data_IF_480368948627
#
_entry.id   IF_480368948627
#
_cell.length_a   1.000
_cell.length_b   1.000
_cell.length_c   1.000
_cell.angle_alpha   90.00
_cell.angle_beta   90.00
_cell.angle_gamma   90.00
#
_symmetry.space_group_name_H-M   'P 1'
#
loop_
_entity.id
_entity.type
_entity.pdbx_description
1 polymer ?
#
# COMPACT_ATOMS: atom_id res chain seq x y z
N UNK A 1 -18.26 23.44 14.98
CA UNK A 1 -16.48 22.72 15.82
C UNK A 1 -16.03 21.54 15.66
N UNK A 2 -16.29 20.54 15.95
CA UNK A 2 -16.15 19.14 15.60
C UNK A 2 -15.39 18.84 13.96
N UNK A 3 -16.74 19.19 12.97
CA UNK A 3 -16.93 19.20 11.35
C UNK A 3 -15.79 20.34 10.70
N UNK A 4 -16.12 21.30 11.32
CA UNK A 4 -14.90 22.00 11.06
C UNK A 4 -13.37 21.57 11.34
N UNK A 5 -13.25 21.20 12.39
CA UNK A 5 -11.69 20.62 12.71
C UNK A 5 -11.50 19.42 11.56
N UNK A 6 -12.35 18.46 11.63
CA UNK A 6 -12.30 17.50 10.57
C UNK A 6 -11.97 18.36 8.96
N UNK A 7 -12.74 18.79 8.70
CA UNK A 7 -12.49 19.84 6.95
C UNK A 7 -11.43 19.91 7.11
N UNK A 8 -10.92 21.12 8.66
CA UNK A 8 -9.56 21.63 8.36
C UNK A 8 -8.04 20.34 8.50
N UNK A 9 -8.52 19.75 8.94
CA UNK A 9 -7.51 18.30 9.23
C UNK A 9 -7.03 17.82 7.74
N UNK A 10 -8.20 17.70 7.25
CA UNK A 10 -8.83 16.65 5.92
C UNK A 10 -8.33 18.03 4.92
N UNK A 11 -8.09 19.14 4.38
CA UNK A 11 -7.59 20.05 3.84
C UNK A 11 -6.37 19.97 4.04
N UNK A 12 -5.71 20.11 4.99
CA UNK A 12 -4.29 19.94 5.56
C UNK A 12 -3.62 18.45 5.10
N UNK A 13 -4.21 17.54 5.37
CA UNK A 13 -3.81 16.07 5.12
C UNK A 13 -3.18 16.21 3.49
N UNK A 14 -4.66 16.65 2.85
CA UNK A 14 -4.53 16.64 1.12
C UNK A 14 -3.55 17.35 0.65
N UNK A 15 -3.43 18.63 1.35
CA UNK A 15 -2.40 20.17 1.00
C UNK A 15 -1.10 18.87 1.14
N UNK A 16 -0.58 18.50 2.08
CA UNK A 16 0.54 18.09 2.55
C UNK A 16 0.72 16.16 1.77
N UNK A 17 0.06 15.58 1.47
CA UNK A 17 0.37 14.19 1.43
C UNK A 17 0.41 14.31 -0.24
N UNK A 18 -0.85 15.22 -0.93
CA UNK A 18 -0.78 15.30 -2.45
C UNK A 18 0.00 16.26 -3.23
N UNK A 19 -0.08 16.28 -4.19
CA UNK A 19 0.61 17.35 -5.13
C UNK A 19 -0.67 18.40 -5.27
N UNK A 20 -1.73 18.44 -4.29
CA UNK A 20 -2.76 19.41 -4.41
C UNK A 20 -2.05 21.09 -4.67
N UNK A 21 -1.43 20.98 -3.60
CA UNK A 21 -0.34 22.10 -3.60
C UNK A 21 -0.24 23.21 -5.06
N UNK A 22 -0.02 22.49 -5.73
CA UNK A 22 0.57 22.65 -7.69
C UNK A 22 -0.21 23.38 -8.06
N UNK A 23 -1.90 23.41 -7.76
CA UNK A 23 -3.01 24.29 -8.30
C UNK A 23 -2.72 25.17 -8.07
N UNK A 24 -1.88 25.83 -7.03
CA UNK A 24 -1.52 27.38 -6.37
C UNK A 24 -0.87 28.02 -7.29
N UNK A 25 -0.13 27.13 -8.74
CA UNK A 25 0.99 27.80 -9.42
C UNK A 25 0.32 27.62 -10.82
N UNK A 26 -1.27 27.40 -11.01
CA UNK A 26 -1.99 27.59 -12.53
C UNK A 26 -1.77 29.13 -12.73
N UNK A 27 -2.18 30.12 -12.14
CA UNK A 27 -2.28 31.62 -12.40
C UNK A 27 -0.87 31.83 -13.28
N UNK A 28 0.69 31.06 -13.07
CA UNK A 28 1.73 31.39 -13.73
C UNK A 28 1.81 30.38 -15.10
N UNK A 29 1.34 29.31 -14.77
CA UNK A 29 1.21 28.39 -16.07
C UNK A 29 0.47 29.69 -17.37
N UNK A 30 -0.92 29.93 -16.88
CA UNK A 30 -1.72 30.81 -17.59
C UNK A 30 -1.03 32.51 -17.95
N UNK A 31 -0.29 32.87 -17.17
CA UNK A 31 0.44 34.05 -17.61
C UNK A 31 1.46 33.75 -18.51
N UNK A 32 2.92 31.96 -18.55
CA UNK A 32 3.17 31.82 -19.41
C UNK A 32 2.74 31.68 -20.55
N UNK A 33 1.37 30.65 -21.31
CA UNK A 33 0.65 30.23 -21.97
C UNK A 33 0.38 31.58 -22.83
N UNK A 34 0.56 32.69 -22.23
CA UNK A 34 -0.45 34.32 -23.03
C UNK A 34 1.10 34.62 -23.42
N UNK A 35 2.21 35.01 -22.44
CA UNK A 35 3.02 35.27 -23.07
C UNK A 35 3.70 34.47 -24.86
N UNK A 36 3.64 33.01 -24.46
CA UNK A 36 3.98 32.85 -25.56
C UNK A 36 3.01 32.25 -26.64
N UNK A 37 1.95 32.88 -26.47
CA UNK A 37 0.87 33.22 -27.68
C UNK A 37 0.97 34.50 -27.92
N UNK A 38 1.51 35.62 -27.16
CA UNK A 38 1.80 36.88 -27.96
C UNK A 38 2.71 36.87 -28.79
N UNK A 39 3.77 35.71 -28.54
CA UNK A 39 4.68 35.60 -29.74
C UNK A 39 4.17 35.06 -30.81
N UNK A 40 3.42 34.03 -30.77
CA UNK A 40 3.27 32.80 -31.76
C UNK A 40 2.00 32.90 -31.24
N UNK A 41 1.00 33.14 -32.31
CA UNK A 41 -0.14 33.65 -32.34
C UNK A 41 -0.73 32.08 -32.52
N UNK A 42 -0.56 31.66 -33.00
CA UNK A 42 -1.25 29.85 -33.56
C UNK A 42 -1.35 28.74 -31.82
N UNK A 43 0.09 29.42 -30.98
CA UNK A 43 0.13 28.22 -30.46
C UNK A 43 -1.46 27.87 -29.59
N UNK A 44 -1.61 26.54 -29.63
CA UNK A 44 -2.52 26.28 -28.90
C UNK A 44 -2.04 25.66 -27.34
N UNK A 45 -3.08 25.60 -26.67
CA UNK A 45 -2.82 25.11 -25.41
C UNK A 45 -2.02 23.91 -25.30
N UNK A 46 -2.60 22.81 -26.04
CA UNK A 46 -1.66 21.52 -25.78
C UNK A 46 -0.41 21.20 -26.77
N UNK A 47 0.30 22.48 -27.58
CA UNK A 47 1.17 22.89 -28.21
C UNK A 47 2.25 23.37 -26.83
N UNK A 48 1.66 24.13 -25.90
CA UNK A 48 2.44 24.91 -25.23
C UNK A 48 2.80 23.41 -23.74
N UNK A 49 2.00 22.67 -23.40
CA UNK A 49 2.16 21.51 -22.71
C UNK A 49 3.02 20.75 -22.95
N UNK A 50 3.32 20.64 -24.33
CA UNK A 50 3.60 19.29 -24.72
C UNK A 50 5.37 20.26 -24.88
N UNK A 51 5.71 21.27 -25.44
CA UNK A 51 6.84 21.57 -25.58
C UNK A 51 7.24 21.34 -23.68
N UNK A 52 6.38 22.44 -23.19
CA UNK A 52 7.03 22.28 -21.57
C UNK A 52 6.76 21.20 -20.77
N UNK A 53 6.25 20.16 -20.97
CA UNK A 53 6.22 18.82 -20.12
C UNK A 53 6.68 17.78 -21.00
N UNK A 54 6.62 17.36 -21.99
CA UNK A 54 7.37 16.31 -23.01
C UNK A 54 8.35 16.95 -23.70
N UNK A 55 9.01 17.90 -23.71
CA UNK A 55 10.67 17.96 -23.95
C UNK A 55 11.74 18.40 -23.03
N UNK A 56 11.11 17.41 -22.32
CA UNK A 56 12.20 18.17 -21.29
C UNK A 56 12.42 19.35 -20.70
N UNK A 57 13.79 19.83 -20.23
CA UNK A 57 13.97 21.37 -19.69
C UNK A 57 15.58 21.60 -19.65
N UNK A 58 15.42 21.96 -21.37
CA UNK A 58 16.53 22.81 -21.82
C UNK A 58 16.49 24.12 -20.81
N UNK A 59 18.18 24.19 -20.61
CA UNK A 59 18.07 25.31 -20.14
C UNK A 59 19.03 26.82 -20.98
N UNK A 60 17.34 27.43 -21.44
CA UNK A 60 17.44 28.32 -21.82
C UNK A 60 16.82 29.65 -21.11
N UNK A 61 16.63 31.11 -21.47
CA UNK A 61 15.92 31.88 -20.81
C UNK A 61 15.29 31.90 -20.37
N UNK A 62 14.17 31.15 -20.61
CA UNK A 62 12.65 30.98 -20.24
C UNK A 62 12.57 29.74 -18.60
N UNK A 63 14.02 29.27 -18.79
CA UNK A 63 14.22 27.94 -17.90
C UNK A 63 14.04 28.45 -16.39
N UNK A 64 13.99 29.74 -15.83
CA UNK A 64 13.60 29.97 -14.69
C UNK A 64 12.05 30.32 -14.40
N UNK A 65 11.25 30.49 -15.52
CA UNK A 65 9.70 30.57 -15.60
C UNK A 65 9.27 28.75 -15.33
N UNK A 66 9.90 28.40 -16.41
CA UNK A 66 9.58 26.89 -16.77
C UNK A 66 9.70 26.16 -15.27
N UNK A 67 10.76 26.51 -14.17
CA UNK A 67 10.84 25.53 -13.28
C UNK A 67 9.60 25.95 -12.38
N UNK A 68 8.93 26.95 -12.42
CA UNK A 68 7.53 27.07 -11.80
C UNK A 68 6.53 26.87 -12.05
N UNK A 69 6.44 26.13 -13.49
CA UNK A 69 4.98 25.62 -13.80
C UNK A 69 4.86 24.50 -12.92
N UNK A 70 3.13 24.37 -12.71
CA UNK A 70 2.99 23.75 -11.68
C UNK A 70 3.13 21.93 -12.58
N UNK A 71 4.06 21.07 -11.35
CA UNK A 71 4.08 20.05 -11.46
C UNK A 71 5.97 19.66 -12.48
N UNK A 72 6.11 20.62 -12.64
CA UNK A 72 7.29 20.64 -13.93
C UNK A 72 8.28 20.06 -12.75
N UNK A 73 8.54 20.51 -11.60
CA UNK A 73 9.29 20.31 -10.24
C UNK A 73 9.08 19.54 -9.44
N UNK A 74 9.83 17.74 -8.56
CA UNK A 74 9.49 17.04 -8.33
C UNK A 74 9.99 17.70 -6.53
N UNK A 75 9.37 19.04 -5.70
CA UNK A 75 9.95 19.16 -4.74
C UNK A 75 9.65 18.47 -3.95
N UNK A 76 8.60 17.52 -4.00
CA UNK A 76 8.23 16.68 -3.03
C UNK A 76 7.56 14.79 -3.00
N UNK A 77 8.67 14.70 -3.43
CA UNK A 77 8.32 13.50 -4.27
C UNK A 77 8.41 11.80 -2.82
N UNK A 78 6.94 12.28 -2.15
CA UNK A 78 6.49 10.86 -1.39
C UNK A 78 6.40 10.04 -2.65
N UNK A 79 7.43 9.49 -2.79
CA UNK A 79 8.13 8.74 -3.39
C UNK A 79 6.81 7.45 -4.03
N UNK A 80 5.91 7.72 -4.66
CA UNK A 80 4.48 6.82 -5.26
C UNK A 80 5.04 5.12 -5.66
N UNK A 81 5.76 4.60 -4.49
CA UNK A 81 6.17 3.60 -4.79
C UNK A 81 4.94 2.37 -5.16
N UNK A 82 4.57 2.20 -6.59
CA UNK A 82 3.76 0.99 -7.00
C UNK A 82 4.39 0.32 -6.75
N UNK A 83 4.32 -0.68 -5.35
CA UNK A 83 4.51 -1.83 -4.95
C UNK A 83 3.45 -2.90 -5.48
N UNK A 84 4.00 -3.34 -6.51
CA UNK A 84 3.50 -4.82 -6.92
C UNK A 84 3.90 -5.50 -6.34
N UNK A 85 3.29 -6.25 -5.42
CA UNK A 85 3.37 -7.56 -4.48
C UNK A 85 3.29 -8.50 -5.10
N UNK A 86 3.60 -9.36 -5.16
CA UNK A 86 3.54 -10.88 -5.97
C UNK A 86 2.05 -11.09 -4.86
N UNK A 87 1.29 -12.42 -5.82
CA UNK A 87 0.01 -12.84 -4.72
C UNK A 87 1.04 -13.79 -3.87
N UNK A 88 0.93 -13.96 -2.78
CA UNK A 88 1.21 -14.80 -1.97
C UNK A 88 0.44 -15.81 -2.25
N UNK A 89 1.17 -17.22 -2.12
CA UNK A 89 -0.09 -18.31 -2.16
C UNK A 89 -0.25 -18.63 -0.43
N UNK A 90 -2.10 -18.47 -0.75
CA UNK A 90 -2.33 -18.28 0.56
C UNK A 90 -2.73 -20.29 0.66
N UNK A 91 -2.34 -21.03 1.69
CA UNK A 91 -2.49 -22.40 1.56
C UNK A 91 -3.91 -22.37 2.69
N UNK A 92 -5.29 -22.35 2.23
CA UNK A 92 -6.15 -22.75 3.42
C UNK A 92 -6.11 -24.22 4.02
N UNK A 93 -6.32 -23.43 5.33
CA UNK A 93 -5.87 -25.07 6.49
C UNK A 93 -7.05 -26.12 6.12
N UNK A 94 -7.16 -27.02 5.80
CA UNK A 94 -7.70 -28.63 5.86
C UNK A 94 -8.12 -28.83 6.46
N UNK A 95 -9.70 -28.76 7.08
CA UNK A 95 -10.28 -29.46 8.13
C UNK A 95 -10.10 -31.03 8.46
N UNK A 96 -9.22 -31.22 9.77
CA UNK A 96 -8.89 -32.30 10.62
C UNK A 96 -10.29 -33.12 10.74
N UNK A 97 -10.39 -34.65 9.58
CA UNK A 97 -11.44 -35.00 9.96
C UNK A 97 -11.09 -36.12 11.01
N UNK A 98 -11.61 -36.20 12.06
CA UNK A 98 -11.59 -37.30 13.44
C UNK A 98 -12.46 -38.56 13.14
N UNK A 99 -11.39 -39.24 13.04
CA UNK A 99 -12.41 -40.66 12.74
C UNK A 99 -12.56 -41.52 13.91
N UNK A 100 -13.93 -41.47 14.88
CA UNK A 100 -14.18 -42.12 15.79
C UNK A 100 -14.12 -43.54 15.44
N UNK A 101 -13.07 -44.12 15.96
CA UNK A 101 -13.18 -45.44 15.77
C UNK A 101 -13.64 -46.30 17.55
N UNK A 102 -14.52 -46.81 17.53
CA UNK A 102 -15.17 -47.85 18.23
C UNK A 102 -14.78 -49.04 18.17
N UNK A 103 -13.80 -49.77 19.44
CA UNK A 103 -13.48 -50.76 19.76
C UNK A 103 -14.88 -52.21 20.61
N UNK A 104 -14.95 -52.95 20.09
CA UNK A 104 -15.98 -53.63 21.26
C UNK A 104 -15.20 -54.14 22.91
N UNK A 105 -15.74 -53.63 23.56
CA UNK A 105 -15.50 -53.81 24.70
C UNK A 105 -15.40 -55.04 24.89
N UNK A 106 -14.61 -56.04 25.46
CA UNK A 106 -14.44 -57.11 25.59
C UNK A 106 -14.95 -57.43 27.18
N UNK A 107 -16.00 -57.85 27.77
CA UNK A 107 -16.52 -58.20 28.96
C UNK A 107 -15.79 -58.70 29.94
N UNK A 108 -14.89 -58.35 30.79
CA UNK A 108 -14.20 -58.86 31.90
C UNK A 108 -14.69 -59.38 32.65
N UNK A 109 -16.09 -59.83 32.78
CA UNK A 109 -16.61 -60.75 33.79
C UNK A 109 -16.23 -62.08 34.03
N UNK A 110 -15.38 -62.81 33.28
CA UNK A 110 -15.11 -63.78 32.89
C UNK A 110 -13.79 -64.01 33.35
N UNK A 111 -12.70 -63.29 33.38
CA UNK A 111 -11.36 -63.30 34.23
C UNK A 111 -11.32 -63.94 35.42
N UNK A 112 -10.95 -64.99 35.43
CA UNK A 112 -10.42 -65.44 37.08
C UNK A 112 -9.14 -64.37 37.39
N UNK A 113 -9.30 -63.66 37.76
CA UNK A 113 -7.70 -62.98 38.50
C UNK A 113 -6.98 -63.88 39.18
N UNK A 114 -6.47 -65.08 38.78
CA UNK A 114 -5.53 -65.84 39.79
C UNK A 114 -4.34 -64.85 39.85
N UNK A 115 -4.31 -64.02 40.94
CA UNK A 115 -3.38 -63.54 41.92
C UNK A 115 -1.81 -63.25 41.01
N UNK A 116 -2.43 -62.03 40.08
CA UNK A 116 -1.11 -61.48 39.62
C UNK A 116 -0.30 -60.44 40.36
N UNK A 117 -0.36 -60.59 41.52
CA UNK A 117 -0.02 -59.75 42.81
C UNK A 117 1.39 -59.17 42.65
N UNK A 118 2.51 -59.90 41.78
CA UNK A 118 3.62 -60.17 42.04
C UNK A 118 4.57 -59.46 40.69
N UNK A 119 3.91 -59.23 39.33
CA UNK A 119 4.39 -58.83 38.33
C UNK A 119 4.80 -57.36 38.48
N UNK A 120 4.13 -56.59 39.11
CA UNK A 120 5.28 -54.90 39.59
C UNK A 120 5.60 -54.73 41.22
N UNK A 121 6.70 -55.68 40.79
CA UNK A 121 7.31 -55.12 42.10
C UNK A 121 8.70 -54.05 41.56
N UNK A 122 8.73 -52.50 41.59
CA UNK A 122 10.10 -52.45 41.42
C UNK A 122 10.89 -52.88 41.96
N UNK A 123 12.33 -52.52 41.51
CA UNK A 123 13.66 -52.88 42.03
C UNK A 123 14.17 -52.33 43.53
N UNK A 124 14.63 -53.39 44.33
CA UNK A 124 14.87 -53.23 45.70
C UNK A 124 15.84 -53.12 46.11
N UNK A 125 16.75 -51.57 46.30
CA UNK A 125 18.23 -51.05 46.07
C UNK A 125 18.61 -51.46 47.59
N UNK A 126 19.99 -52.14 47.51
CA UNK A 126 20.76 -52.61 48.61
C UNK A 126 21.69 -51.04 49.19
#
# INVERSE_FOLDING_TARGET
MKRFSIILLLLVTLFSQTELHQVVKLPALVRHFWEHRAEKSDMSLADFIVMHYLHGSPKDDDYDKDMQLPFKTAECASSVTLEITPAQPFSALQPVVFIEKSYPSLDNSSVRFNHTADIWQPPKFS
#
